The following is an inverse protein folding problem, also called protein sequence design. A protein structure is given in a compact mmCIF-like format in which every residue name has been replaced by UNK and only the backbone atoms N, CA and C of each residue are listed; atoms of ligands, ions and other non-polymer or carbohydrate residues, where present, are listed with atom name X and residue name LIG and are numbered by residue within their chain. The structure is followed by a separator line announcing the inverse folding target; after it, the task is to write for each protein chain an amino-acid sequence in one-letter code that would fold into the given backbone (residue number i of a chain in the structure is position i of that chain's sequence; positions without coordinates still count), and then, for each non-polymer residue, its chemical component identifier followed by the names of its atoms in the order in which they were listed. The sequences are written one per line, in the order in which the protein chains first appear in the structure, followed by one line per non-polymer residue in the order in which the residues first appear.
data_IF_554973279764
#
_entry.id   IF_554973279764
#
_cell.length_a   1.000
_cell.length_b   1.000
_cell.length_c   1.000
_cell.angle_alpha   90.00
_cell.angle_beta   90.00
_cell.angle_gamma   90.00
#
_symmetry.space_group_name_H-M   'P 1'
#
loop_
_entity.id
_entity.type
_entity.pdbx_description
1 polymer ?
#
# COMPACT_ATOMS: atom_id res chain seq x y z
N UNK A 1 42.10 -11.05 -1.61
CA UNK A 1 41.29 -12.54 -1.52
C UNK A 1 40.79 -13.20 -0.54
N UNK A 2 39.57 -12.70 0.10
CA UNK A 2 39.35 -13.38 1.19
C UNK A 2 37.78 -13.15 1.26
N UNK A 3 37.56 -14.51 0.77
CA UNK A 3 35.91 -14.68 0.33
C UNK A 3 35.22 -14.71 1.41
N UNK A 4 33.69 -14.31 1.53
CA UNK A 4 32.45 -15.00 1.65
C UNK A 4 32.62 -15.56 3.49
N UNK A 5 32.65 -14.28 4.00
CA UNK A 5 31.29 -15.16 5.27
C UNK A 5 29.93 -14.31 5.86
N UNK A 6 29.09 -13.79 4.59
CA UNK A 6 28.16 -12.75 4.89
C UNK A 6 27.09 -13.88 4.74
N UNK A 7 26.78 -15.07 4.57
CA UNK A 7 26.52 -16.22 4.63
C UNK A 7 25.06 -16.83 5.21
N UNK A 8 25.29 -16.47 6.53
CA UNK A 8 24.27 -17.31 7.32
C UNK A 8 23.46 -16.12 9.00
N UNK A 9 23.08 -15.08 8.51
CA UNK A 9 22.53 -14.86 9.73
C UNK A 9 21.74 -13.57 8.86
N UNK A 10 20.37 -14.30 8.20
CA UNK A 10 19.37 -13.45 8.03
C UNK A 10 17.90 -14.56 8.64
N UNK A 11 17.41 -14.34 9.94
CA UNK A 11 16.22 -14.59 10.32
C UNK A 11 14.86 -13.58 9.27
N UNK A 12 14.30 -14.17 9.20
CA UNK A 12 13.16 -13.63 8.56
C UNK A 12 12.60 -12.22 9.04
N UNK A 13 13.09 -11.27 10.32
CA UNK A 13 12.62 -10.24 10.42
C UNK A 13 13.07 -8.96 10.14
N UNK A 14 14.54 -9.09 9.04
CA UNK A 14 15.30 -7.90 8.84
C UNK A 14 15.19 -7.57 7.24
N UNK A 15 13.65 -8.20 6.50
CA UNK A 15 14.10 -7.65 5.48
C UNK A 15 13.36 -6.29 4.98
N UNK A 16 13.97 -5.47 5.36
CA UNK A 16 13.24 -4.38 5.17
C UNK A 16 14.50 -3.09 4.61
N UNK A 17 14.32 -3.17 3.08
CA UNK A 17 15.04 -1.35 2.62
C UNK A 17 16.52 -1.63 2.06
N UNK A 18 16.44 -1.48 0.81
CA UNK A 18 17.40 -1.03 0.33
C UNK A 18 17.08 0.10 -0.87
N UNK A 19 17.64 1.19 -0.64
CA UNK A 19 17.12 2.37 -1.11
C UNK A 19 18.12 3.43 -0.88
N UNK A 20 19.36 3.77 -1.41
CA UNK A 20 20.15 4.69 -1.54
C UNK A 20 19.58 6.17 -1.37
N UNK A 21 20.37 6.78 -0.69
CA UNK A 21 20.04 8.31 -0.34
C UNK A 21 21.23 8.91 0.63
N UNK A 22 22.43 9.20 0.83
CA UNK A 22 22.95 9.83 1.41
C UNK A 22 23.93 9.15 2.66
N UNK A 23 24.02 7.91 2.31
CA UNK A 23 25.17 7.05 3.58
C UNK A 23 24.44 7.02 5.11
N UNK A 24 23.13 7.36 5.31
CA UNK A 24 22.69 6.99 6.37
C UNK A 24 21.64 6.28 6.78
N UNK A 25 22.05 5.08 7.16
CA UNK A 25 21.31 3.93 8.09
C UNK A 25 20.20 4.43 8.59
N UNK A 26 18.96 4.64 8.18
CA UNK A 26 17.76 4.83 8.90
C UNK A 26 17.53 3.62 8.94
N UNK A 27 17.48 3.00 10.43
CA UNK A 27 16.54 1.89 10.96
C UNK A 27 15.26 2.24 10.95
N UNK A 28 14.31 2.18 9.86
CA UNK A 28 13.07 2.54 9.99
C UNK A 28 12.16 1.87 11.00
N UNK A 29 12.60 2.32 12.36
CA UNK A 29 11.24 1.29 13.90
C UNK A 29 9.79 2.53 13.63
N UNK A 30 9.37 2.46 11.90
CA UNK A 30 8.02 3.08 12.01
C UNK A 30 7.49 1.67 11.57
N UNK A 31 7.09 0.76 12.39
CA UNK A 31 6.42 -0.43 12.37
C UNK A 31 5.52 -0.94 11.60
N UNK A 32 5.18 -2.07 10.98
CA UNK A 32 4.63 -2.78 9.95
C UNK A 32 3.03 -2.64 9.64
N UNK A 33 2.45 -1.64 10.66
CA UNK A 33 1.45 -1.02 10.56
C UNK A 33 1.18 -0.23 9.44
N UNK A 34 1.97 0.64 9.23
CA UNK A 34 1.51 2.03 8.03
C UNK A 34 1.93 1.28 7.02
N UNK A 35 2.89 -0.40 6.03
CA UNK A 35 3.15 -0.78 5.36
C UNK A 35 1.78 -1.43 4.73
N UNK A 36 1.63 -2.16 6.18
CA UNK A 36 0.18 -2.46 5.96
C UNK A 36 -1.02 -1.95 4.78
N UNK A 37 -0.83 -1.27 5.70
CA UNK A 37 -2.17 -0.48 5.21
C UNK A 37 -2.08 -0.37 3.46
N UNK A 38 -0.97 0.29 2.69
CA UNK A 38 -0.50 0.31 1.94
C UNK A 38 -0.52 -1.24 0.82
N UNK A 39 -0.33 -2.99 1.70
CA UNK A 39 -0.61 -3.32 1.11
C UNK A 39 -2.06 -4.11 0.98
N UNK A 40 -2.69 -3.80 1.95
CA UNK A 40 -4.30 -3.77 2.06
C UNK A 40 -4.90 -3.46 0.56
N UNK A 41 -4.54 -2.19 0.88
CA UNK A 41 -5.32 -1.34 -0.19
C UNK A 41 -5.03 -1.72 -1.60
N UNK A 42 -3.34 -2.13 -1.95
CA UNK A 42 -3.60 -2.65 -3.52
C UNK A 42 -3.77 -3.78 -3.27
N UNK A 43 -4.32 -4.76 -2.24
CA UNK A 43 -5.34 -5.72 -2.54
C UNK A 43 -6.77 -5.43 -2.96
N UNK A 44 -7.13 -4.46 -2.52
CA UNK A 44 -8.40 -3.85 -2.80
C UNK A 44 -8.69 -3.17 -4.13
N UNK A 45 -9.52 -2.05 -4.15
CA UNK A 45 -9.66 -0.78 -5.27
C UNK A 45 -8.26 0.61 -5.03
N UNK A 46 -7.41 0.45 -4.01
CA UNK A 46 -6.29 1.03 -4.41
C UNK A 46 -5.34 1.01 -5.92
N UNK A 47 -4.43 1.70 -5.82
CA UNK A 47 -3.75 1.52 -7.15
C UNK A 47 -2.60 2.90 -6.80
N UNK A 48 -1.05 2.57 -7.29
CA UNK A 48 0.17 3.32 -7.24
C UNK A 48 0.20 3.87 -8.56
N UNK A 49 0.83 4.69 -8.86
CA UNK A 49 1.13 5.76 -9.57
C UNK A 49 3.27 5.89 -9.44
N UNK A 50 3.41 5.24 -10.61
CA UNK A 50 4.96 5.75 -10.25
C UNK A 50 5.26 6.94 -11.36
N UNK A 51 5.63 8.12 -10.20
CA UNK A 51 6.40 9.16 -11.54
C UNK A 51 7.62 9.07 -11.02
N UNK A 52 8.37 10.03 -11.80
CA UNK A 52 9.90 10.25 -12.14
C UNK A 52 10.89 9.77 -11.03
N UNK A 53 10.19 10.35 -9.86
CA UNK A 53 11.63 9.65 -8.71
C UNK A 53 11.03 8.98 -7.22
N UNK A 54 9.64 8.85 -7.64
CA UNK A 54 8.91 8.31 -6.50
C UNK A 54 7.52 7.71 -7.36
N UNK A 55 7.01 6.82 -5.70
CA UNK A 55 5.11 6.05 -6.04
C UNK A 55 4.54 7.17 -4.69
N UNK A 56 3.52 7.58 -6.07
CA UNK A 56 2.21 7.80 -5.05
C UNK A 56 1.00 6.56 -4.71
N UNK A 57 0.44 6.13 -3.93
CA UNK A 57 -0.69 5.41 -3.79
C UNK A 57 -2.04 6.45 -3.77
N UNK A 58 -2.99 6.00 -4.43
CA UNK A 58 -4.10 6.33 -4.13
C UNK A 58 -5.39 5.41 -3.80
N UNK A 59 -5.83 5.76 -2.79
CA UNK A 59 -7.54 5.38 -2.04
C UNK A 59 -8.14 6.07 -2.09
N UNK A 60 -9.89 5.05 -2.72
CA UNK A 60 -11.03 5.84 -2.90
C UNK A 60 -11.73 5.36 -1.65
N UNK A 61 -12.28 5.81 -1.27
CA UNK A 61 -13.45 5.25 0.30
C UNK A 61 -14.77 6.16 -0.03
N UNK A 62 -15.47 5.36 0.50
CA UNK A 62 -17.04 6.85 0.37
C UNK A 62 -17.42 6.92 1.64
N UNK A 63 -16.88 6.97 2.59
CA UNK A 63 -16.38 6.90 3.99
C UNK A 63 -14.47 8.55 4.07
N UNK A 64 -14.98 8.94 5.26
CA UNK A 64 -13.90 10.18 5.54
C UNK A 64 -12.83 9.56 6.25
N UNK A 65 -12.56 8.54 6.97
CA UNK A 65 -11.87 8.13 7.89
C UNK A 65 -10.67 7.61 8.11
N UNK A 66 -9.80 7.80 6.57
CA UNK A 66 -8.84 7.44 6.72
C UNK A 66 -7.63 8.51 6.36
N UNK A 67 -7.94 9.78 6.71
CA UNK A 67 -6.95 10.95 6.54
C UNK A 67 -5.35 10.27 7.88
N UNK A 68 -5.47 9.67 8.67
CA UNK A 68 -5.25 9.68 10.13
C UNK A 68 -3.77 9.13 9.93
N UNK A 69 -3.06 8.06 8.85
CA UNK A 69 -2.05 7.23 9.27
C UNK A 69 -0.36 7.65 8.40
N UNK A 70 -0.71 8.95 8.23
CA UNK A 70 0.63 9.86 7.89
C UNK A 70 1.59 10.19 6.51
N UNK A 71 1.02 9.28 5.70
CA UNK A 71 1.37 9.19 4.47
C UNK A 71 0.85 9.82 3.37
N UNK A 72 -0.27 10.91 4.29
CA UNK A 72 -1.52 11.75 2.95
C UNK A 72 -1.55 13.03 4.34
N UNK A 73 -1.92 14.18 3.33
CA UNK A 73 -2.24 15.59 3.69
C UNK A 73 -3.38 15.23 4.98
N UNK A 74 -2.91 16.32 6.21
CA UNK A 74 -3.36 16.00 7.03
C UNK A 74 -5.08 16.85 7.33
N UNK A 75 -5.02 17.81 5.86
CA UNK A 75 -6.54 18.41 5.46
C UNK A 75 -7.55 17.05 5.17
N UNK A 76 -8.66 17.31 5.63
CA UNK A 76 -9.89 16.34 5.00
C UNK A 76 -9.88 16.45 3.91
N UNK A 77 -10.56 15.20 2.95
CA UNK A 77 -10.47 15.26 1.42
C UNK A 77 -11.90 15.54 1.12
N UNK A 78 -11.06 16.35 -0.26
CA UNK A 78 -12.39 16.66 -0.86
C UNK A 78 -13.42 15.78 -0.76
N UNK A 79 -14.98 16.32 -1.37
CA UNK A 79 -15.80 15.13 -1.51
C UNK A 79 -15.83 14.88 -2.55
N UNK A 80 -15.77 14.13 -3.27
CA UNK A 80 -16.05 14.20 -4.93
C UNK A 80 -17.17 13.45 -5.68
N UNK A 81 -17.63 13.59 -6.54
CA UNK A 81 -18.77 12.80 -7.36
C UNK A 81 -18.67 12.45 -8.40
N UNK A 82 -19.19 11.49 -8.69
CA UNK A 82 -18.96 10.45 -9.97
C UNK A 82 -20.31 9.97 -10.73
N UNK A 83 -20.71 10.31 -11.67
CA UNK A 83 -22.11 9.42 -12.31
C UNK A 83 -21.50 8.19 -12.71
N UNK A 84 -22.52 7.21 -12.32
CA UNK A 84 -22.25 5.57 -12.54
C UNK A 84 -23.17 5.29 -13.03
N UNK A 85 -23.29 3.86 -14.08
CA UNK A 85 -24.12 3.45 -14.79
C UNK A 85 -25.96 3.61 -14.22
N UNK A 86 -26.25 3.92 -14.94
CA UNK A 86 -27.61 4.20 -14.96
C UNK A 86 -27.99 5.50 -14.23
N UNK A 87 -27.00 6.39 -14.40
CA UNK A 87 -27.53 8.01 -13.79
C UNK A 87 -27.28 8.47 -12.82
N UNK A 88 -26.95 7.31 -11.58
CA UNK A 88 -27.18 7.14 -10.02
C UNK A 88 -25.57 8.06 -9.77
N UNK A 89 -25.96 8.53 -8.97
CA UNK A 89 -24.82 9.76 -8.77
C UNK A 89 -24.26 8.94 -7.18
N UNK A 90 -22.50 8.93 -7.02
CA UNK A 90 -22.24 8.27 -6.23
C UNK A 90 -21.18 9.19 -5.74
N UNK A 91 -20.88 9.44 -4.46
CA UNK A 91 -19.87 10.28 -3.52
C UNK A 91 -18.84 9.66 -3.31
N UNK A 92 -17.49 10.19 -2.73
CA UNK A 92 -16.63 9.38 -2.30
C UNK A 92 -15.41 10.43 -2.07
N UNK A 93 -14.46 10.20 -1.20
CA UNK A 93 -13.72 10.51 -0.68
C UNK A 93 -12.01 9.78 -1.55
N UNK A 94 -11.15 11.17 -2.04
CA UNK A 94 -9.96 10.10 -2.64
C UNK A 94 -9.09 10.76 -1.97
N UNK A 95 -8.04 9.85 -1.52
CA UNK A 95 -6.74 10.30 -0.63
C UNK A 95 -5.61 9.42 -1.82
N UNK A 96 -4.89 10.76 -1.77
CA UNK A 96 -3.11 10.51 -2.08
C UNK A 96 -2.14 10.25 -0.90
N UNK A 97 -1.38 9.58 -1.20
CA UNK A 97 0.04 9.99 -0.81
C UNK A 97 0.88 10.80 -0.99
N UNK A 98 1.64 11.26 -0.45
CA UNK A 98 2.97 12.14 -0.81
C UNK A 98 3.43 10.77 -2.02
N UNK A 99 4.71 11.49 -2.70
CA UNK A 99 5.21 10.54 -3.54
C UNK A 99 6.62 10.37 -2.73
N UNK A 100 6.89 9.17 -2.44
CA UNK A 100 8.41 8.56 -2.03
C UNK A 100 9.00 7.61 -3.06
N UNK A 101 10.20 7.76 -3.13
CA UNK A 101 11.06 6.62 -3.73
C UNK A 101 11.12 5.58 -2.85
N UNK A 102 11.26 5.52 -1.34
CA UNK A 102 10.84 4.64 -0.69
C UNK A 102 9.79 3.46 -1.06
N UNK A 103 8.88 3.84 -1.25
CA UNK A 103 7.39 3.28 -2.24
C UNK A 103 7.75 2.60 -3.15
N UNK A 104 8.80 2.71 -4.02
CA UNK A 104 9.25 2.40 -5.21
C UNK A 104 9.17 0.87 -5.26
N UNK A 105 9.74 0.12 -4.60
CA UNK A 105 9.70 -1.10 -4.26
C UNK A 105 8.49 -2.11 -3.78
N UNK A 106 7.43 -1.48 -3.32
CA UNK A 106 6.07 -1.63 -3.49
C UNK A 106 5.39 -2.09 -4.60
N UNK A 107 5.67 -0.80 -5.16
CA UNK A 107 5.06 -0.34 -6.77
C UNK A 107 5.75 -1.69 -7.69
N UNK A 108 6.58 -1.94 -7.40
CA UNK A 108 7.41 -3.11 -8.21
C UNK A 108 7.06 -4.55 -8.13
N UNK A 109 6.65 -4.63 -7.01
CA UNK A 109 6.26 -5.53 -6.10
C UNK A 109 4.72 -6.08 -7.05
N UNK A 110 3.85 -4.60 -7.25
CA UNK A 110 2.78 -5.22 -7.37
C UNK A 110 2.62 -4.74 -8.73
N UNK A 111 3.33 -4.14 -9.48
CA UNK A 111 2.63 -4.11 -11.28
C UNK A 111 3.97 -4.78 -12.29
N UNK A 112 3.59 -5.40 -12.35
CA UNK A 112 4.40 -6.02 -13.94
C UNK A 112 3.61 -5.01 -15.08
N UNK A 113 4.56 -5.30 -15.71
CA UNK A 113 4.62 -4.33 -17.21
C UNK A 113 3.37 -3.13 -16.84
N UNK A 114 3.25 -2.91 -15.84
CA UNK A 114 1.69 -1.99 -16.15
C UNK A 114 0.93 -2.13 -15.38
N UNK A 115 0.58 -3.57 -15.29
CA UNK A 115 -0.41 -4.34 -14.58
C UNK A 115 -0.29 -5.03 -13.60
N UNK A 116 -1.41 -4.34 -12.67
CA UNK A 116 -1.21 -4.93 -10.99
C UNK A 116 -1.66 -6.22 -10.93
N UNK A 117 -0.88 -6.57 -10.00
CA UNK A 117 -0.88 -7.89 -10.11
C UNK A 117 -0.99 -8.36 -8.25
N UNK A 118 -1.21 -9.52 -8.03
CA UNK A 118 -1.01 -10.23 -6.50
C UNK A 118 0.61 -10.70 -7.26
N UNK A 119 1.16 -10.21 -5.56
CA UNK A 119 3.06 -10.75 -5.55
C UNK A 119 2.67 -12.40 -5.35
N UNK A 120 3.83 -13.45 -5.76
CA UNK A 120 3.90 -14.76 -5.00
C UNK A 120 3.99 -14.49 -4.07
N UNK A 121 4.91 -13.90 -3.09
CA UNK A 121 4.77 -13.58 -1.70
C UNK A 121 3.95 -12.53 -0.60
N UNK A 122 3.05 -12.30 -1.26
CA UNK A 122 1.71 -11.56 -0.29
C UNK A 122 1.65 -11.82 0.86
N UNK A 123 1.76 -13.38 1.01
CA UNK A 123 1.18 -13.97 2.56
C UNK A 123 2.53 -13.28 3.26
N UNK A 124 3.81 -13.28 2.83
CA UNK A 124 4.74 -12.28 3.96
C UNK A 124 4.48 -10.83 4.48
N UNK A 125 3.56 -10.21 3.99
CA UNK A 125 2.61 -8.57 4.00
C UNK A 125 1.40 -8.57 4.45
N UNK A 126 0.66 -9.75 4.36
CA UNK A 126 -0.96 -10.28 5.08
C UNK A 126 -1.15 -10.31 6.14
N UNK A 127 -0.54 -8.86 7.01
CA UNK A 127 -0.80 -8.21 8.57
C UNK A 127 -2.89 -8.90 9.03
N UNK A 128 -3.11 -8.96 9.78
CA UNK A 128 -4.28 -9.20 9.90
C UNK A 128 -4.82 -7.64 9.85
N UNK A 129 -3.79 -6.51 9.90
CA UNK A 129 -4.41 -5.08 9.42
C UNK A 129 -4.61 -5.02 7.91
N UNK A 130 -3.59 -5.41 7.26
CA UNK A 130 -3.43 -5.31 5.82
C UNK A 130 -4.96 -6.33 4.76
N UNK A 131 -5.00 -7.40 5.58
CA UNK A 131 -6.68 -8.70 5.44
C UNK A 131 -7.46 -7.39 6.04
N UNK A 132 -7.71 -6.63 7.01
CA UNK A 132 -8.89 -6.06 7.48
C UNK A 132 -9.33 -4.58 6.20
N UNK A 133 -8.23 -4.04 5.75
CA UNK A 133 -8.17 -3.31 4.91
C UNK A 133 -8.97 -3.90 3.83
N UNK A 134 -8.14 -4.59 3.15
CA UNK A 134 -8.63 -5.57 2.16
C UNK A 134 -9.81 -5.84 2.24
N UNK A 135 -10.56 -6.46 2.78
CA UNK A 135 -12.18 -7.07 3.72
C UNK A 135 -13.04 -5.49 3.22
N UNK A 136 -12.25 -4.40 4.04
CA UNK A 136 -13.64 -3.53 3.97
C UNK A 136 -13.11 -2.78 2.58
N UNK A 137 -12.24 -2.95 1.85
CA UNK A 137 -12.94 -2.31 0.26
C UNK A 137 -13.54 -3.09 -0.46
N UNK A 138 -13.36 -4.80 -0.70
CA UNK A 138 -14.01 -5.46 -1.20
C UNK A 138 -14.45 -6.89 -0.87
N UNK A 139 -14.84 -6.58 0.91
CA UNK A 139 -15.68 -7.90 1.56
C UNK A 139 -16.98 -7.86 0.78
N UNK A 140 -17.55 -8.92 0.49
CA UNK A 140 -19.10 -8.70 0.72
C UNK A 140 -19.99 -9.93 1.64
N UNK A 141 -20.86 -9.26 1.84
CA UNK A 141 -21.47 -10.65 2.84
C UNK A 141 -22.35 -11.40 2.08
N UNK A 142 -22.03 -12.58 2.66
CA UNK A 142 -22.68 -13.49 2.00
C UNK A 142 -23.70 -14.66 2.70
N UNK A 143 -24.26 -15.11 2.55
CA UNK A 143 -25.56 -16.68 3.18
C UNK A 143 -24.48 -16.98 4.19
N UNK A 144 -23.22 -17.41 4.27
CA UNK A 144 -22.59 -18.64 5.15
C UNK A 144 -21.72 -17.60 5.38
N UNK A 145 -21.53 -16.45 5.61
CA UNK A 145 -20.01 -15.75 5.78
C UNK A 145 -19.66 -14.76 5.14
N UNK A 146 -18.18 -14.66 4.65
CA UNK A 146 -17.90 -13.33 3.54
C UNK A 146 -17.28 -13.76 2.54
N UNK A 147 -17.42 -13.30 1.49
CA UNK A 147 -17.39 -13.64 0.15
C UNK A 147 -15.85 -12.54 -0.54
#
# INVERSE_FOLDING_TARGET
MEKAEVLFVMSKSWLVGVTEALGSFYLVNKGPKRISILFGTLLGDGYGERLKIGTRFIMQQEDSNLSSYGYCKYERPKLERRVVKGGKIRFYFRLRTYSYSSLNWIHDLFYYQGIKIVPFNIGDFLTPQALAIWIMDDGTLNSSGMR
#
